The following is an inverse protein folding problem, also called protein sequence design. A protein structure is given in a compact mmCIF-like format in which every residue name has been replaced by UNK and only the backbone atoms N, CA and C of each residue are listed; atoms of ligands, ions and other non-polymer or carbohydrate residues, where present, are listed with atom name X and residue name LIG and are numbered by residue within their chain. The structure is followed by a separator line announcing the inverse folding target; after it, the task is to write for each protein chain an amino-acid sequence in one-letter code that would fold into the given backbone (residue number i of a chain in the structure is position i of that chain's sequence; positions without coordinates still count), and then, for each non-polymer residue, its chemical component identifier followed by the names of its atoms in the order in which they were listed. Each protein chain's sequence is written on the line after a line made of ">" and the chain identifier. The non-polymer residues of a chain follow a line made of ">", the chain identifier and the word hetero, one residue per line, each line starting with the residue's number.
data_IF_485963321262
#
_entry.id   IF_485963321262
#
_cell.length_a   1.000
_cell.length_b   1.000
_cell.length_c   1.000
_cell.angle_alpha   90.00
_cell.angle_beta   90.00
_cell.angle_gamma   90.00
#
_symmetry.space_group_name_H-M   'P 1'
#
loop_
_entity.id
_entity.type
_entity.pdbx_description
1 polymer ?
#
# COMPACT_ATOMS: atom_id res chain seq x y z
N UNK A 1 15.26 2.66 11.89
CA UNK A 1 13.94 2.78 11.54
C UNK A 1 13.73 2.44 10.62
N UNK A 2 12.56 1.87 9.83
CA UNK A 2 12.42 1.07 8.45
C UNK A 2 11.72 2.78 7.43
N UNK A 3 12.06 2.03 6.25
CA UNK A 3 11.39 3.11 5.29
C UNK A 3 9.99 2.25 4.78
N UNK A 4 8.95 2.77 4.91
CA UNK A 4 7.88 2.52 4.96
C UNK A 4 6.99 3.56 4.02
N UNK A 5 6.51 2.90 2.43
CA UNK A 5 5.75 3.39 1.79
C UNK A 5 4.61 3.40 1.86
N UNK A 6 3.35 4.12 1.87
CA UNK A 6 2.15 4.27 2.18
C UNK A 6 1.06 4.03 0.79
N UNK A 7 0.79 3.21 -0.42
CA UNK A 7 0.79 3.50 -1.64
C UNK A 7 -0.77 4.26 -1.37
N UNK A 8 -2.09 4.61 -1.57
CA UNK A 8 -2.54 5.09 -2.19
C UNK A 8 -3.14 4.71 -3.44
N UNK A 9 -4.58 4.09 -3.59
CA UNK A 9 -4.63 3.30 -5.18
C UNK A 9 -5.53 3.71 -5.90
N UNK A 10 -6.45 4.79 -5.23
CA UNK A 10 -7.40 5.22 -6.15
C UNK A 10 -6.83 6.86 -7.25
N UNK A 11 -7.61 6.75 -8.05
CA UNK A 11 -7.40 8.21 -9.14
C UNK A 11 -8.67 8.83 -9.38
N UNK A 12 -9.70 8.43 -9.18
CA UNK A 12 -10.39 9.22 -10.10
C UNK A 12 -11.33 10.45 -9.06
N UNK A 13 -11.60 11.45 -10.32
CA UNK A 13 -12.34 12.79 -9.40
C UNK A 13 -12.62 12.60 -7.89
N UNK A 14 -12.43 13.43 -7.08
CA UNK A 14 -13.02 13.20 -5.54
C UNK A 14 -12.71 11.92 -4.89
N UNK A 15 -11.92 11.33 -4.81
CA UNK A 15 -11.47 10.46 -4.18
C UNK A 15 -11.24 10.30 -2.94
N UNK A 16 -11.58 9.55 -1.86
CA UNK A 16 -10.91 9.38 -0.69
C UNK A 16 -9.73 8.50 0.01
N UNK A 17 -9.40 7.96 -0.96
CA UNK A 17 -7.78 7.17 -0.91
C UNK A 17 -7.23 7.98 -0.26
N UNK A 18 -6.36 8.87 -0.39
CA UNK A 18 -5.56 10.10 -0.20
C UNK A 18 -6.09 9.91 1.29
N UNK A 19 -7.11 10.21 2.01
CA UNK A 19 -7.54 10.91 3.65
C UNK A 19 -7.35 9.63 4.37
N UNK A 20 -7.56 8.58 4.02
CA UNK A 20 -7.25 7.65 4.96
C UNK A 20 -6.05 6.88 4.41
N UNK A 21 -5.17 7.62 3.58
CA UNK A 21 -4.04 7.24 3.46
C UNK A 21 -2.77 7.99 4.40
N UNK A 22 -3.33 9.35 4.81
CA UNK A 22 -3.11 10.07 5.26
C UNK A 22 -2.98 10.18 7.11
N UNK A 23 -4.17 9.20 7.13
CA UNK A 23 -4.81 8.85 8.42
C UNK A 23 -3.45 8.16 8.83
N UNK A 24 -3.14 6.72 8.15
CA UNK A 24 -2.43 5.66 8.52
C UNK A 24 -1.12 6.46 8.47
N UNK A 25 -0.39 7.40 7.92
CA UNK A 25 0.72 7.64 7.56
C UNK A 25 1.19 8.53 9.38
N UNK A 26 0.29 8.96 9.47
CA UNK A 26 0.31 9.85 10.80
C UNK A 26 0.27 8.90 12.33
N UNK A 27 -0.59 8.01 12.07
CA UNK A 27 -0.04 6.36 12.78
C UNK A 27 0.99 5.96 12.56
N UNK A 28 1.36 5.81 11.36
CA UNK A 28 2.87 5.08 11.46
C UNK A 28 3.99 5.99 11.65
N UNK A 29 3.94 7.62 11.89
CA UNK A 29 4.79 8.45 12.17
C UNK A 29 4.78 8.78 13.71
N UNK A 30 3.74 8.44 14.06
CA UNK A 30 3.49 8.22 15.74
C UNK A 30 4.03 7.17 16.46
N UNK A 31 3.81 5.92 15.51
CA UNK A 31 3.99 4.77 16.31
C UNK A 31 5.97 4.68 15.98
N UNK A 32 6.93 5.84 15.85
CA UNK A 32 8.06 5.59 15.79
C UNK A 32 9.26 4.71 15.26
N UNK A 33 7.96 3.65 14.50
CA UNK A 33 9.20 2.59 13.75
C UNK A 33 9.69 3.16 12.25
N UNK A 34 8.86 3.94 11.78
CA UNK A 34 9.39 4.00 10.21
C UNK A 34 8.99 5.55 9.78
N UNK A 35 10.44 5.47 8.67
CA UNK A 35 10.72 6.49 8.10
C UNK A 35 8.79 6.55 6.47
N UNK A 36 8.06 7.75 7.08
CA UNK A 36 7.11 7.41 6.38
C UNK A 36 6.88 8.43 5.25
N UNK A 37 6.56 7.61 3.77
CA UNK A 37 6.90 8.59 2.64
C UNK A 37 4.81 7.82 2.06
N UNK A 38 4.08 8.99 1.95
CA UNK A 38 2.58 8.52 1.12
C UNK A 38 2.89 9.07 -0.21
N UNK A 39 3.02 7.69 -1.55
CA UNK A 39 2.84 7.91 -2.62
C UNK A 39 1.05 7.64 -3.02
N UNK A 40 0.61 8.64 -3.61
CA UNK A 40 -0.18 9.00 -4.30
C UNK A 40 -0.46 8.91 -6.02
N UNK A 41 -0.95 7.43 -6.54
CA UNK A 41 -0.87 7.11 -7.26
C UNK A 41 -1.83 7.81 -8.01
N UNK A 42 -2.84 8.92 -7.92
CA UNK A 42 -3.15 9.60 -8.89
C UNK A 42 -2.63 11.11 -8.79
N UNK A 43 -1.21 11.10 -8.20
CA UNK A 43 -0.52 12.03 -8.05
C UNK A 43 0.82 11.40 -9.25
N UNK A 44 0.88 10.61 -8.54
CA UNK A 44 2.16 9.65 -9.94
C UNK A 44 2.27 9.89 -10.94
N UNK A 45 0.57 9.41 -10.98
CA UNK A 45 0.25 9.38 -12.59
C UNK A 45 0.94 8.75 -13.96
N UNK A 46 1.44 7.29 -13.29
CA UNK A 46 1.67 6.36 -14.02
C UNK A 46 1.12 6.15 -15.34
N UNK A 47 1.30 5.76 -16.80
CA UNK A 47 0.58 5.70 -17.50
C UNK A 47 0.34 4.53 -17.93
N UNK A 48 -0.58 3.65 -18.35
CA UNK A 48 -0.71 1.89 -18.80
C UNK A 48 0.61 1.54 -18.81
N UNK A 49 1.11 0.14 -18.60
CA UNK A 49 2.11 -0.21 -18.58
C UNK A 49 3.00 -0.17 -20.33
N UNK A 50 3.73 0.45 -20.16
CA UNK A 50 4.83 1.28 -21.65
C UNK A 50 5.85 0.64 -21.63
N UNK A 51 6.43 -0.16 -21.14
CA UNK A 51 8.37 -0.57 -20.88
C UNK A 51 7.99 -1.63 -22.13
N UNK A 52 9.26 -1.55 -23.09
CA UNK A 52 9.02 -2.49 -23.82
C UNK A 52 9.73 -4.24 -23.56
N UNK A 53 10.53 -3.92 -22.23
CA UNK A 53 11.01 -5.19 -21.71
C UNK A 53 10.21 -5.64 -20.31
N UNK A 54 10.47 -6.82 -20.50
CA UNK A 54 9.61 -7.72 -18.81
C UNK A 54 10.58 -6.66 -17.67
N UNK A 55 9.55 -6.62 -17.02
CA UNK A 55 10.14 -5.97 -15.35
C UNK A 55 11.24 -6.60 -14.88
N UNK A 56 11.10 -7.66 -15.05
CA UNK A 56 12.08 -9.10 -14.49
C UNK A 56 13.66 -8.75 -14.73
N UNK A 57 13.50 -8.21 -16.19
CA UNK A 57 15.09 -7.81 -16.73
C UNK A 57 15.64 -6.19 -16.28
N UNK A 58 15.04 -5.60 -15.26
CA UNK A 58 15.12 -3.84 -14.86
C UNK A 58 15.90 -3.20 -16.32
N UNK A 59 15.40 -3.77 -17.31
CA UNK A 59 15.70 -2.40 -18.42
C UNK A 59 14.65 -1.62 -18.46
N UNK A 60 14.60 -0.56 -17.78
CA UNK A 60 13.80 0.37 -18.04
C UNK A 60 14.13 1.63 -18.67
N UNK A 61 13.48 2.11 -20.03
CA UNK A 61 13.32 2.51 -20.96
C UNK A 61 12.71 4.80 -20.28
N UNK A 62 11.94 4.17 -19.57
CA UNK A 62 11.09 5.40 -19.56
C UNK A 62 11.41 5.98 -17.95
N UNK A 63 11.45 7.52 -18.19
CA UNK A 63 12.16 8.05 -16.44
C UNK A 63 10.80 7.84 -15.46
N UNK A 64 9.53 7.52 -15.89
CA UNK A 64 8.57 7.41 -14.94
C UNK A 64 8.77 6.14 -14.34
N UNK A 65 8.78 5.13 -15.29
CA UNK A 65 9.25 3.46 -14.44
C UNK A 65 10.11 3.57 -13.85
N UNK A 66 12.05 4.18 -13.82
CA UNK A 66 12.99 4.65 -13.24
C UNK A 66 12.90 5.01 -12.02
N UNK A 67 11.93 6.51 -12.29
CA UNK A 67 11.50 7.11 -10.98
C UNK A 67 10.51 5.90 -9.55
N UNK A 68 10.07 5.23 -10.40
CA UNK A 68 8.89 4.69 -9.95
C UNK A 68 9.99 3.50 -9.11
N UNK A 69 10.63 2.53 -9.76
CA UNK A 69 11.46 1.57 -9.77
C UNK A 69 12.56 2.20 -8.07
N UNK A 70 12.96 3.54 -8.41
CA UNK A 70 13.81 3.86 -7.21
C UNK A 70 13.11 4.07 -5.96
N UNK A 71 11.95 4.88 -6.41
CA UNK A 71 11.38 5.08 -5.11
C UNK A 71 10.74 3.52 -4.20
N UNK A 72 10.48 2.61 -5.13
CA UNK A 72 10.11 1.30 -4.46
C UNK A 72 11.16 0.46 -3.71
N UNK A 73 12.49 0.71 -4.44
CA UNK A 73 13.31 0.03 -4.21
C UNK A 73 13.55 0.31 -2.76
N UNK A 74 14.00 1.93 -2.67
CA UNK A 74 14.24 2.14 -1.46
C UNK A 74 13.45 1.57 0.17
N UNK A 75 12.15 1.03 0.08
CA UNK A 75 11.18 0.35 0.52
C UNK A 75 11.71 -0.42 1.49
N UNK A 76 11.70 -0.65 2.72
CA UNK A 76 11.63 -1.59 3.99
C UNK A 76 10.14 -2.37 3.96
N UNK A 77 9.13 -1.64 4.06
CA UNK A 77 7.89 -2.15 3.89
C UNK A 77 7.05 -1.18 3.31
N UNK A 78 5.06 -1.61 3.28
CA UNK A 78 4.64 -1.21 2.48
C UNK A 78 3.23 -1.52 3.21
N UNK A 79 2.33 -0.35 3.08
CA UNK A 79 1.12 -0.01 3.81
C UNK A 79 -0.07 0.09 2.26
N UNK A 80 -0.09 -1.22 1.43
CA UNK A 80 -1.64 -0.15 0.25
C UNK A 80 -2.84 0.14 0.86
N UNK A 81 -2.87 1.27 0.55
CA UNK A 81 -4.53 2.05 1.08
C UNK A 81 -5.65 1.73 -0.26
N UNK A 82 -6.50 0.90 0.02
CA UNK A 82 -7.45 0.49 -1.15
C UNK A 82 -8.91 0.41 -0.92
N UNK A 83 -9.29 0.73 -1.99
CA UNK A 83 -10.82 0.99 -2.46
C UNK A 83 -11.29 -0.60 -2.65
N UNK A 84 -12.59 -1.16 -2.65
CA UNK A 84 -13.00 -2.29 -3.64
C UNK A 84 -13.66 -1.72 -4.63
N UNK A 85 -13.30 -1.77 -5.85
CA UNK A 85 -14.55 -1.36 -6.81
C UNK A 85 -14.82 -3.07 -7.79
N UNK A 86 -15.68 -3.15 -7.91
CA UNK A 86 -16.35 -4.47 -8.62
C UNK A 86 -15.46 -5.82 -8.14
N UNK A 87 -15.68 -5.85 -6.94
CA UNK A 87 -15.23 -7.10 -5.93
C UNK A 87 -13.32 -6.91 -5.98
N UNK A 88 -13.13 -5.83 -6.65
CA UNK A 88 -11.12 -5.84 -7.02
C UNK A 88 -10.54 -4.53 -6.57
N UNK A 89 -9.40 -4.73 -6.13
CA UNK A 89 -8.70 -2.99 -6.20
C UNK A 89 -8.74 -2.32 -7.39
N UNK A 90 -8.49 -1.06 -7.06
CA UNK A 90 -8.55 -0.42 -8.45
C UNK A 90 -7.22 -0.73 -9.23
N UNK A 91 -7.72 -0.52 -10.58
CA UNK A 91 -6.64 -0.88 -11.92
C UNK A 91 -5.70 -0.28 -12.04
N UNK A 92 -5.37 1.12 -11.69
CA UNK A 92 -4.02 2.10 -10.79
C UNK A 92 -3.48 1.56 -10.25
N UNK A 93 -3.68 0.72 -9.06
CA UNK A 93 -2.62 -0.29 -8.13
C UNK A 93 -2.26 -1.64 -9.06
N UNK A 94 -3.26 -1.96 -9.98
CA UNK A 94 -2.26 -3.22 -10.39
C UNK A 94 -1.51 -2.90 -11.65
N UNK A 95 -2.00 -1.72 -12.36
CA UNK A 95 -0.67 -1.23 -13.07
C UNK A 95 0.48 -1.38 -12.21
N UNK A 96 0.89 -0.11 -11.43
CA UNK A 96 1.59 0.63 -10.39
C UNK A 96 2.89 -0.93 -9.97
N UNK A 97 1.90 -2.01 -9.79
CA UNK A 97 2.54 -3.38 -9.12
C UNK A 97 3.36 -3.89 -10.63
N UNK A 98 2.91 -4.37 -11.72
CA UNK A 98 3.10 -4.89 -12.40
C UNK A 98 4.25 -4.16 -13.48
N UNK A 99 4.49 -3.14 -13.46
CA UNK A 99 5.66 -2.36 -13.37
C UNK A 99 7.13 -2.88 -13.37
N UNK A 100 7.16 -3.19 -11.88
CA UNK A 100 7.96 -3.82 -11.58
C UNK A 100 7.96 -5.46 -10.94
N UNK A 101 9.00 -5.36 -11.00
CA UNK A 101 9.38 -7.05 -10.12
C UNK A 101 10.20 -7.07 -8.79
N UNK A 102 11.60 -7.22 -9.05
CA UNK A 102 12.64 -7.25 -7.86
C UNK A 102 12.43 -6.33 -6.65
N UNK A 103 12.05 -4.81 -7.15
CA UNK A 103 11.79 -4.28 -6.10
C UNK A 103 10.66 -4.20 -5.44
N UNK A 104 9.99 -5.00 -5.24
CA UNK A 104 8.92 -5.43 -4.33
C UNK A 104 9.32 -6.60 -3.33
N UNK A 105 10.47 -7.62 -3.85
CA UNK A 105 10.48 -8.67 -3.22
C UNK A 105 11.08 -8.84 -2.02
N UNK A 106 10.66 -9.42 -0.33
CA UNK A 106 11.18 -9.78 0.21
C UNK A 106 10.75 -8.41 1.47
N UNK A 107 9.72 -7.76 0.95
CA UNK A 107 9.13 -6.88 1.98
C UNK A 107 8.22 -6.90 2.43
N UNK A 108 7.40 -6.70 3.96
CA UNK A 108 6.55 -6.67 4.25
C UNK A 108 5.19 -5.77 3.87
N UNK A 109 4.16 -6.22 3.56
CA UNK A 109 3.08 -5.32 3.54
C UNK A 109 1.85 -5.50 4.32
N UNK A 110 1.22 -4.39 4.91
CA UNK A 110 0.10 -4.14 5.57
C UNK A 110 -0.83 -3.80 4.50
N UNK A 111 -2.02 -3.99 4.58
CA UNK A 111 -3.38 -4.05 4.04
C UNK A 111 -4.25 -2.75 4.50
N UNK A 112 -4.89 -1.58 4.29
CA UNK A 112 -5.84 -1.10 4.70
C UNK A 112 -7.15 -0.73 3.52
N UNK A 113 -8.10 -1.60 3.89
CA UNK A 113 -9.23 -1.31 2.71
C UNK A 113 -10.24 -0.36 3.29
N UNK A 114 -10.84 0.04 2.23
CA UNK A 114 -12.46 0.87 2.32
C UNK A 114 -13.45 0.26 1.49
N UNK A 115 -14.53 0.37 1.90
CA UNK A 115 -15.63 0.40 1.03
C UNK A 115 -17.11 0.16 1.75
N UNK A 116 -17.77 0.05 1.28
CA UNK A 116 -19.19 -0.42 1.52
C UNK A 116 -19.40 -1.49 2.95
N UNK A 117 -20.53 -2.73 2.70
CA UNK A 117 -20.43 -3.75 3.76
C UNK A 117 -19.49 -4.33 3.64
N UNK A 118 -18.66 -4.82 2.51
CA UNK A 118 -17.74 -5.75 2.63
C UNK A 118 -16.32 -4.74 3.18
N UNK A 119 -16.27 -3.27 3.41
CA UNK A 119 -15.08 -3.00 4.02
C UNK A 119 -14.13 -2.93 3.28
N UNK A 120 -14.21 -3.36 1.95
CA UNK A 120 -13.37 -3.76 0.88
C UNK A 120 -12.69 -4.90 1.41
N UNK A 121 -12.98 -5.64 2.00
CA UNK A 121 -12.53 -7.14 2.36
C UNK A 121 -11.98 -7.97 0.82
N UNK A 122 -12.73 -7.95 0.21
CA UNK A 122 -12.32 -8.78 -1.46
C UNK A 122 -11.62 -8.11 -1.92
N UNK A 123 -11.24 -7.09 -2.17
CA UNK A 123 -10.15 -6.14 -2.71
C UNK A 123 -8.70 -6.47 -1.98
N UNK A 124 -9.11 -6.29 -0.91
CA UNK A 124 -7.43 -6.99 0.34
C UNK A 124 -7.28 -8.24 -0.07
N UNK A 125 -8.54 -9.33 -0.40
CA UNK A 125 -7.75 -10.30 -0.27
C UNK A 125 -7.47 -10.36 -2.05
N UNK A 126 -7.86 -9.87 -2.93
CA UNK A 126 -7.33 -9.98 -4.30
C UNK A 126 -5.87 -9.45 -4.32
N UNK A 127 -5.91 -8.60 -3.47
CA UNK A 127 -4.39 -7.82 -3.53
C UNK A 127 -3.54 -8.90 -2.80
N UNK A 128 -3.66 -9.10 -1.73
CA UNK A 128 -2.73 -10.31 -0.87
C UNK A 128 -1.98 -11.78 -2.30
N UNK A 129 -2.90 -12.01 -3.04
CA UNK A 129 -2.51 -12.91 -3.76
C UNK A 129 -1.47 -12.45 -4.73
N UNK A 130 -2.23 -11.37 -5.70
CA UNK A 130 -1.39 -10.69 -6.48
C UNK A 130 -0.06 -10.38 -5.88
N UNK A 131 0.20 -9.81 -4.80
CA UNK A 131 1.38 -9.43 -3.69
C UNK A 131 2.48 -10.70 -3.88
N UNK A 132 2.03 -11.91 -3.48
CA UNK A 132 2.57 -12.85 -2.92
C UNK A 132 3.41 -13.23 -4.35
N UNK A 133 2.61 -13.36 -5.48
CA UNK A 133 3.60 -13.87 -6.50
C UNK A 133 4.62 -12.91 -7.17
N UNK A 134 4.75 -11.52 -6.28
CA UNK A 134 5.80 -10.38 -6.33
C UNK A 134 7.09 -10.94 -5.11
N UNK A 135 6.44 -11.83 -4.49
CA UNK A 135 7.26 -11.84 -2.94
C UNK A 135 7.26 -10.88 -2.22
N UNK A 136 6.58 -9.96 -2.39
CA UNK A 136 6.06 -9.32 -1.08
C UNK A 136 4.90 -10.28 -0.09
N UNK A 137 5.10 -10.30 1.12
CA UNK A 137 4.90 -10.80 1.99
C UNK A 137 3.36 -10.16 2.78
N UNK A 138 2.19 -10.27 2.44
CA UNK A 138 1.43 -9.61 3.13
C UNK A 138 0.88 -10.33 4.16
N UNK A 139 0.83 -9.56 5.54
CA UNK A 139 0.92 -10.10 6.89
C UNK A 139 -0.83 -10.11 7.17
N UNK A 140 -1.27 -10.70 8.05
CA UNK A 140 -2.26 -10.99 8.20
C UNK A 140 -3.19 -10.06 8.78
N UNK A 141 -2.44 -9.14 9.42
CA UNK A 141 -3.04 -7.34 10.31
C UNK A 141 -3.67 -6.75 8.93
N UNK A 142 -4.59 -6.22 9.33
CA UNK A 142 -5.28 -5.13 8.58
C UNK A 142 -6.09 -4.33 9.32
N UNK A 143 -6.15 -3.03 8.30
CA UNK A 143 -7.54 -2.07 8.80
C UNK A 143 -8.37 -2.03 7.65
N UNK A 144 -9.73 -2.36 8.39
CA UNK A 144 -10.95 -2.41 6.98
C UNK A 144 -11.97 -1.81 7.83
N UNK A 145 -12.33 -0.65 6.95
CA UNK A 145 -13.51 0.61 6.93
C UNK A 145 -14.52 0.26 6.05
N UNK A 146 -15.87 -0.66 7.43
CA UNK A 146 -16.72 -0.55 6.60
C UNK A 146 -17.73 0.58 6.41
N UNK A 147 -18.37 1.29 5.03
CA UNK A 147 -19.29 2.19 5.32
C UNK A 147 -18.38 3.27 5.60
N UNK A 148 -17.45 3.54 4.81
CA UNK A 148 -16.15 4.09 5.71
C UNK A 148 -16.52 6.15 5.33
N UNK A 149 -17.72 6.19 4.46
CA UNK A 149 -18.22 7.58 4.43
C UNK A 149 -18.47 7.86 5.65
N UNK A 150 -19.47 7.06 6.82
CA UNK A 150 -19.81 7.31 7.92
C UNK A 150 -18.90 7.91 8.84
N UNK A 151 -17.53 7.85 8.67
CA UNK A 151 -16.47 8.55 9.28
C UNK A 151 -15.62 9.91 8.91
N UNK A 152 -16.44 10.07 8.39
CA UNK A 152 -16.33 11.43 8.08
C UNK A 152 -16.89 12.38 8.49
N UNK A 153 -16.25 13.11 8.99
CA UNK A 153 -17.68 14.34 10.18
C UNK A 153 -17.65 15.27 8.93
N UNK A 154 -18.70 16.47 9.11
CA UNK A 154 -19.62 17.65 8.65
C UNK A 154 -18.24 18.31 8.39
N UNK A 155 -16.94 18.13 9.02
CA UNK A 155 -16.05 19.38 8.34
C UNK A 155 -15.46 18.35 7.07
N UNK A 156 -15.52 17.59 6.83
CA UNK A 156 -15.14 16.61 5.85
C UNK A 156 -13.85 16.06 6.50
N UNK A 157 -13.33 15.88 7.26
CA UNK A 157 -12.68 14.94 8.37
C UNK A 157 -12.52 13.56 8.67
N UNK A 158 -11.52 12.91 8.45
CA UNK A 158 -11.80 11.43 8.26
C UNK A 158 -11.39 11.18 10.26
N UNK A 159 -12.53 10.33 10.89
CA UNK A 159 -12.16 9.98 12.13
C UNK A 159 -13.03 8.44 12.29
N UNK A 160 -11.79 8.04 12.34
CA UNK A 160 -12.26 6.10 12.93
C UNK A 160 -12.23 6.02 14.47
N UNK A 161 -12.80 4.99 14.50
CA UNK A 161 -13.52 4.79 15.88
C UNK A 161 -11.83 3.62 16.92
N UNK A 162 -12.34 3.73 17.58
CA UNK A 162 -11.05 3.13 18.68
C UNK A 162 -10.59 1.37 18.18
N UNK A 163 -11.57 0.85 17.59
CA UNK A 163 -11.26 -0.46 16.96
C UNK A 163 -9.99 0.02 16.27
N UNK A 164 -10.71 0.32 15.04
CA UNK A 164 -9.51 0.73 13.94
C UNK A 164 -8.23 1.70 14.50
N UNK A 165 -8.08 2.69 15.12
CA UNK A 165 -6.64 2.65 16.22
C UNK A 165 -5.69 1.30 16.77
N UNK A 166 -6.87 0.40 17.30
CA UNK A 166 -5.94 -0.47 17.95
C UNK A 166 -5.35 -2.12 16.70
N UNK A 167 -6.04 -1.77 15.34
CA UNK A 167 -6.11 -2.23 14.44
C UNK A 167 -4.71 -1.85 13.59
N UNK A 168 -4.52 -0.53 13.75
CA UNK A 168 -3.67 0.23 13.30
C UNK A 168 -2.39 0.01 13.54
N UNK A 169 -2.52 0.28 14.93
CA UNK A 169 -1.28 0.04 16.19
C UNK A 169 -0.68 -1.41 15.73
N UNK A 170 -1.63 -2.41 15.92
CA UNK A 170 -1.54 -3.67 16.28
C UNK A 170 -0.92 -4.19 14.69
N UNK A 171 -1.11 -3.72 13.32
CA UNK A 171 -0.41 -4.01 11.91
C UNK A 171 0.73 -2.93 11.88
N UNK A 172 0.80 -2.25 12.07
CA UNK A 172 2.07 -1.54 12.47
C UNK A 172 3.53 -2.39 13.05
N UNK A 173 3.16 -2.77 14.56
CA UNK A 173 3.87 -3.70 15.25
C UNK A 173 4.47 -4.70 14.62
N UNK A 174 3.38 -5.57 13.96
CA UNK A 174 3.32 -6.84 13.33
C UNK A 174 4.17 -6.17 11.74
N UNK A 175 4.87 -5.19 11.04
CA UNK A 175 5.07 -4.88 9.98
C UNK A 175 6.45 -4.57 10.51
N UNK A 176 6.87 -3.69 11.35
CA UNK A 176 8.04 -3.60 12.38
C UNK A 176 8.75 -5.69 12.16
N UNK A 177 8.27 -6.01 12.90
CA UNK A 177 8.24 -6.88 13.24
C UNK A 177 8.81 -7.88 11.90
N UNK A 178 7.72 -8.56 11.12
CA UNK A 178 8.24 -8.61 9.43
C UNK A 178 9.38 -8.00 8.91
N UNK A 179 9.49 -7.15 8.83
CA UNK A 179 10.01 -6.31 8.40
C UNK A 179 11.78 -6.41 8.45
N UNK A 180 12.17 -7.03 9.59
CA UNK A 180 13.04 -7.49 10.90
C UNK A 180 13.46 -8.55 10.01
N UNK A 181 12.52 -9.68 10.02
CA UNK A 181 13.14 -10.85 9.37
C UNK A 181 13.53 -10.99 8.20
N UNK A 182 12.33 -9.98 7.30
CA UNK A 182 12.58 -10.35 5.77
C UNK A 182 13.61 -9.36 5.52
N UNK A 183 14.45 -9.05 6.17
CA UNK A 183 15.88 -8.50 6.26
C UNK A 183 16.92 -9.53 6.34
N UNK A 184 16.65 -9.91 6.93
CA UNK A 184 17.83 -11.16 7.38
C UNK A 184 17.99 -12.36 5.87
N UNK A 185 16.04 -12.51 5.75
CA UNK A 185 16.33 -13.19 4.36
C UNK A 185 17.12 -12.56 3.00
N UNK A 186 16.83 -11.67 2.97
CA UNK A 186 17.00 -10.55 1.66
C UNK A 186 18.89 -10.71 2.15
N UNK A 187 19.24 -10.51 3.00
CA UNK A 187 20.80 -10.70 3.08
C UNK A 187 21.53 -11.83 3.03
N UNK A 188 20.84 -13.25 3.14
CA UNK A 188 21.24 -14.56 3.37
C UNK A 188 21.03 -14.75 1.91
N UNK A 189 20.76 -14.10 0.86
CA UNK A 189 20.57 -14.89 -0.73
C UNK A 189 22.62 -14.26 -1.45
#
# INVERSE_FOLDING_TARGET
>A
MYNLKIISSTVRPRRKGPMIANWIADKARHHGGFNVEVLDLGEINLPMMNEPHHPMMRKYEHEHTKKWSATIDEADAFIFVTAEYDYNYPAPLRNAIEYLAHEWAFKAAGIVTYGGVSAGTRAGNSLKADLSTMSIVPISHGVNFPFFTKLINEEGIFVPNETSHNAAETMLNELVRWSRGLKIVKENK
#
